data_IF_397634403878
#
_entry.id   IF_397634403878
#
_cell.length_a   1.000
_cell.length_b   1.000
_cell.length_c   1.000
_cell.angle_alpha   90.00
_cell.angle_beta   90.00
_cell.angle_gamma   90.00
#
_symmetry.space_group_name_H-M   'P 1'
#
loop_
_entity.id
_entity.type
_entity.pdbx_description
1 polymer ?
#
# COMPACT_ATOMS: atom_id res chain seq x y z
N UNK A 1 -52.44 20.20 -9.86
CA UNK A 1 -51.62 21.23 -9.78
C UNK A 1 -51.60 21.85 -8.06
N UNK A 2 -50.75 21.85 -7.45
CA UNK A 2 -49.14 21.97 -7.84
C UNK A 2 -48.46 21.46 -6.66
N UNK A 3 -46.80 20.60 -7.24
CA UNK A 3 -45.78 20.07 -5.94
C UNK A 3 -45.43 21.04 -5.16
N UNK A 4 -45.53 20.61 -4.01
CA UNK A 4 -44.65 21.41 -2.88
C UNK A 4 -43.11 21.47 -3.01
N UNK A 5 -41.94 21.85 -3.85
CA UNK A 5 -40.85 21.78 -4.30
C UNK A 5 -39.62 22.48 -2.78
N UNK A 6 -39.41 21.37 -1.87
CA UNK A 6 -38.40 22.57 -0.90
C UNK A 6 -37.19 22.64 -1.19
N UNK A 7 -37.18 23.79 -1.87
CA UNK A 7 -35.52 24.03 -2.49
C UNK A 7 -35.07 24.34 -0.71
N UNK A 8 -33.60 23.99 -0.36
CA UNK A 8 -33.10 23.62 0.68
C UNK A 8 -31.72 24.71 0.52
N UNK A 9 -32.42 25.95 0.83
CA UNK A 9 -31.09 27.25 1.22
C UNK A 9 -30.25 26.98 2.72
N UNK A 10 -28.84 27.41 2.95
CA UNK A 10 -28.60 27.00 3.89
C UNK A 10 -28.14 28.29 4.55
N UNK A 11 -28.69 28.63 5.80
CA UNK A 11 -28.52 30.12 6.82
C UNK A 11 -29.61 31.36 6.52
N UNK A 12 -31.12 31.04 5.79
CA UNK A 12 -32.09 31.92 6.58
C UNK A 12 -33.24 31.41 6.71
N UNK A 13 -33.98 31.41 8.24
CA UNK A 13 -35.02 31.21 8.73
C UNK A 13 -35.62 31.98 8.17
N UNK A 14 -36.81 32.60 7.22
CA UNK A 14 -37.87 33.72 7.67
C UNK A 14 -39.12 33.24 8.16
N UNK A 15 -39.53 34.10 8.91
CA UNK A 15 -41.08 32.96 9.29
C UNK A 15 -42.10 34.45 8.71
N UNK A 16 -42.74 33.69 7.47
CA UNK A 16 -43.80 34.70 6.77
C UNK A 16 -44.93 34.44 7.62
N UNK A 17 -45.57 35.29 8.55
CA UNK A 17 -47.25 35.01 8.62
C UNK A 17 -48.53 35.49 7.73
N UNK A 18 -49.43 35.56 7.71
CA UNK A 18 -50.74 34.86 6.59
C UNK A 18 -50.72 35.79 6.00
N UNK A 19 -49.98 36.88 5.75
CA UNK A 19 -50.08 38.12 5.09
C UNK A 19 -49.49 38.81 4.30
N UNK A 20 -48.12 38.11 4.56
CA UNK A 20 -46.99 38.30 3.24
C UNK A 20 -45.82 39.03 3.62
N UNK A 21 -45.81 40.13 4.25
CA UNK A 21 -44.50 41.00 4.34
C UNK A 21 -43.14 40.42 5.31
N UNK A 22 -41.90 40.88 4.77
CA UNK A 22 -40.76 40.49 5.38
C UNK A 22 -40.44 41.58 6.05
N UNK A 23 -39.98 41.05 7.13
CA UNK A 23 -39.06 42.30 8.14
C UNK A 23 -37.36 41.57 8.24
N UNK A 24 -36.68 42.36 7.23
CA UNK A 24 -34.79 42.16 7.53
C UNK A 24 -34.44 42.92 8.90
N UNK A 25 -34.79 41.89 9.68
CA UNK A 25 -33.60 42.49 10.76
C UNK A 25 -32.18 42.13 10.35
N UNK A 26 -32.05 42.55 9.78
CA UNK A 26 -29.75 42.64 9.49
C UNK A 26 -29.03 43.29 11.31
N UNK A 27 -28.54 42.35 11.76
CA UNK A 27 -27.60 42.54 12.63
C UNK A 27 -26.53 41.76 13.08
N UNK A 28 -25.71 42.82 12.16
CA UNK A 28 -24.28 43.26 13.08
C UNK A 28 -23.28 41.85 12.79
N UNK A 29 -22.22 42.24 12.61
CA UNK A 29 -21.17 41.61 12.80
C UNK A 29 -20.31 41.51 13.77
N UNK A 30 -19.77 40.35 14.37
CA UNK A 30 -18.68 39.98 15.43
C UNK A 30 -17.93 39.11 15.02
N UNK A 31 -16.98 39.01 14.83
CA UNK A 31 -15.75 38.28 14.90
C UNK A 31 -15.49 36.73 15.71
N UNK A 32 -16.35 35.85 15.82
CA UNK A 32 -16.78 34.94 16.64
C UNK A 32 -15.53 33.58 16.07
N UNK A 33 -14.52 33.47 16.50
CA UNK A 33 -13.35 32.17 16.26
C UNK A 33 -14.20 31.19 16.59
N UNK A 34 -14.28 30.41 15.69
CA UNK A 34 -15.46 29.59 15.01
C UNK A 34 -14.53 28.41 16.06
N UNK A 35 -14.64 27.94 17.23
CA UNK A 35 -14.54 26.51 17.29
C UNK A 35 -15.58 25.99 17.34
N UNK A 36 -15.84 24.90 16.57
CA UNK A 36 -16.55 24.36 16.15
C UNK A 36 -18.25 23.60 17.05
N UNK A 37 -19.11 24.33 16.87
CA UNK A 37 -19.81 24.13 17.74
C UNK A 37 -20.51 22.46 17.66
N UNK A 38 -20.32 22.17 18.94
CA UNK A 38 -20.71 20.43 19.33
C UNK A 38 -21.96 20.48 19.03
N UNK A 39 -21.94 19.91 17.33
CA UNK A 39 -23.28 19.08 17.55
C UNK A 39 -24.25 18.23 18.30
N UNK A 40 -25.45 19.20 18.58
CA UNK A 40 -26.26 18.35 19.73
C UNK A 40 -26.63 16.86 19.14
N UNK A 41 -25.89 15.72 20.16
CA UNK A 41 -26.04 13.96 19.62
C UNK A 41 -27.68 14.22 19.57
N UNK A 42 -27.89 13.52 18.40
CA UNK A 42 -29.31 13.06 18.31
C UNK A 42 -29.41 12.03 19.55
N UNK A 43 -30.78 11.80 19.96
CA UNK A 43 -30.85 11.11 20.98
C UNK A 43 -30.68 9.97 20.60
N UNK A 44 -30.01 8.64 21.78
CA UNK A 44 -29.32 7.36 20.88
C UNK A 44 -30.76 6.72 20.72
N UNK A 45 -30.85 5.96 19.48
CA UNK A 45 -31.94 5.69 18.91
C UNK A 45 -31.68 4.05 19.40
N UNK A 46 -32.28 3.70 20.93
CA UNK A 46 -32.23 2.17 21.29
C UNK A 46 -33.09 1.41 20.09
N UNK A 47 -32.23 0.67 19.24
CA UNK A 47 -32.76 -0.62 18.69
C UNK A 47 -31.71 -0.57 17.13
N UNK A 48 -31.90 -1.89 16.51
CA UNK A 48 -30.75 -1.62 15.35
C UNK A 48 -31.25 -1.05 14.14
N UNK A 49 -30.44 -0.49 13.43
CA UNK A 49 -30.53 0.28 12.22
C UNK A 49 -31.93 -0.60 11.33
N UNK A 50 -32.44 -0.03 10.24
CA UNK A 50 -33.43 -0.90 9.01
C UNK A 50 -32.50 -1.74 8.67
N UNK A 51 -31.38 -1.44 8.60
CA UNK A 51 -30.35 -2.75 8.02
C UNK A 51 -29.96 -3.88 8.56
N UNK A 52 -30.34 -4.20 10.00
CA UNK A 52 -30.04 -4.73 11.06
C UNK A 52 -29.23 -5.04 11.27
N UNK A 53 -28.38 -3.97 11.43
CA UNK A 53 -27.15 -3.33 12.57
C UNK A 53 -27.92 -3.03 14.07
N UNK A 54 -26.80 -3.44 15.03
CA UNK A 54 -27.56 -2.66 16.32
C UNK A 54 -26.86 -1.36 16.72
N UNK A 55 -25.88 -1.08 15.84
CA UNK A 55 -25.30 0.22 16.48
C UNK A 55 -25.27 0.57 14.88
N UNK A 56 -26.06 1.69 14.54
CA UNK A 56 -25.85 2.27 13.24
C UNK A 56 -24.15 3.10 12.51
N UNK A 57 -23.31 3.55 13.77
CA UNK A 57 -21.95 3.24 13.20
C UNK A 57 -21.18 2.09 13.01
N UNK A 58 -22.10 1.03 12.94
CA UNK A 58 -21.04 -0.27 12.74
C UNK A 58 -21.81 -0.33 11.12
N UNK A 59 -23.19 0.13 11.04
CA UNK A 59 -23.74 0.17 9.49
C UNK A 59 -23.07 0.37 8.49
N UNK A 60 -22.53 -0.24 7.63
CA UNK A 60 -21.69 0.22 6.40
C UNK A 60 -22.74 1.28 5.73
N UNK A 61 -23.47 1.31 5.81
CA UNK A 61 -24.79 2.21 4.76
C UNK A 61 -24.81 3.47 5.63
N UNK A 62 -25.76 3.34 6.62
CA UNK A 62 -25.63 4.41 8.55
C UNK A 62 -24.41 5.02 8.30
N UNK A 63 -23.18 4.84 8.71
CA UNK A 63 -22.25 5.04 9.30
C UNK A 63 -21.18 5.65 8.09
N UNK A 64 -21.67 5.46 6.97
CA UNK A 64 -21.02 6.30 5.70
C UNK A 64 -21.36 7.51 5.32
N UNK A 65 -20.26 8.34 4.95
CA UNK A 65 -20.48 9.39 4.40
C UNK A 65 -20.87 9.68 3.01
N UNK A 66 -21.85 10.38 2.28
CA UNK A 66 -22.16 10.64 0.57
C UNK A 66 -20.65 10.07 -0.07
N UNK A 67 -19.64 9.84 0.24
CA UNK A 67 -18.26 9.67 -0.52
C UNK A 67 -18.35 7.73 -0.44
N UNK A 68 -19.17 6.92 0.53
CA UNK A 68 -19.21 5.73 0.86
C UNK A 68 -17.99 5.60 1.74
N UNK A 69 -17.34 6.28 2.68
CA UNK A 69 -16.35 6.44 3.37
C UNK A 69 -16.36 6.19 4.51
N UNK A 70 -16.14 5.75 5.23
CA UNK A 70 -16.01 6.16 7.56
C UNK A 70 -16.27 7.76 7.35
N UNK A 71 -17.35 8.33 7.93
CA UNK A 71 -17.18 9.72 7.71
C UNK A 71 -16.02 10.66 8.78
N UNK A 72 -15.30 9.74 9.87
CA UNK A 72 -14.13 10.51 10.00
C UNK A 72 -13.00 9.97 9.48
N UNK A 73 -13.00 9.05 8.36
CA UNK A 73 -11.91 8.72 7.53
C UNK A 73 -12.17 9.74 6.02
N UNK A 74 -13.21 9.80 5.46
CA UNK A 74 -13.10 11.06 4.67
C UNK A 74 -12.50 12.25 4.91
N UNK A 75 -11.73 12.34 3.47
CA UNK A 75 -10.89 13.54 3.32
C UNK A 75 -12.38 14.89 2.78
N UNK A 76 -12.60 14.16 1.80
CA UNK A 76 -13.54 14.81 1.00
C UNK A 76 -14.66 15.94 2.67
N UNK A 77 -15.18 15.05 3.47
CA UNK A 77 -16.05 15.29 4.76
C UNK A 77 -15.23 16.30 5.82
N UNK A 78 -14.01 16.42 5.69
CA UNK A 78 -13.22 16.79 6.54
C UNK A 78 -12.59 16.35 8.46
N UNK A 79 -12.93 15.13 7.81
CA UNK A 79 -13.14 13.59 8.67
C UNK A 79 -11.91 13.77 9.73
N UNK A 80 -12.74 13.49 11.25
CA UNK A 80 -11.56 14.43 12.21
C UNK A 80 -10.45 12.97 12.39
N UNK A 81 -10.48 12.05 11.40
CA UNK A 81 -9.38 11.01 11.84
C UNK A 81 -8.43 11.56 10.53
N UNK A 82 -8.30 12.39 9.69
CA UNK A 82 -8.05 13.08 8.91
C UNK A 82 -6.72 14.26 9.29
N UNK A 83 -5.50 14.09 8.66
CA UNK A 83 -4.16 15.53 9.39
C UNK A 83 -4.55 16.14 7.83
N UNK A 84 -3.63 17.37 8.23
CA UNK A 84 -3.56 18.51 7.16
C UNK A 84 -3.38 17.81 6.00
N UNK A 85 -2.20 16.89 5.84
CA UNK A 85 -1.51 15.86 5.27
C UNK A 85 -2.25 15.34 4.20
N UNK A 86 -3.80 15.08 4.30
CA UNK A 86 -4.92 14.25 4.02
C UNK A 86 -4.59 12.83 4.13
N UNK A 87 -3.49 12.11 4.77
CA UNK A 87 -3.72 10.80 5.81
C UNK A 87 -4.38 11.00 6.90
N UNK A 88 -4.36 9.30 6.97
CA UNK A 88 -4.91 9.46 8.43
C UNK A 88 -3.97 9.67 9.60
N UNK A 89 -4.59 10.49 10.68
CA UNK A 89 -3.55 11.33 11.87
C UNK A 89 -2.95 10.31 12.59
N UNK A 90 -3.51 8.93 12.55
CA UNK A 90 -2.11 8.20 13.79
C UNK A 90 -1.40 7.37 13.04
N UNK A 91 -1.62 7.49 11.48
CA UNK A 91 0.05 6.97 10.96
C UNK A 91 0.45 8.06 10.09
N UNK A 92 0.12 9.19 10.04
CA UNK A 92 0.79 10.46 9.42
C UNK A 92 2.47 10.41 10.40
N UNK A 93 3.61 10.52 9.27
CA UNK A 93 4.46 10.96 9.85
C UNK A 93 5.05 12.16 10.22
N UNK A 94 4.63 13.33 9.40
CA UNK A 94 4.81 14.62 9.57
C UNK A 94 4.03 14.82 11.20
N UNK A 95 2.86 14.20 11.17
CA UNK A 95 1.98 14.69 12.37
C UNK A 95 2.57 14.01 13.57
N UNK A 96 3.70 13.20 14.04
CA UNK A 96 3.90 12.76 14.61
C UNK A 96 3.01 11.42 15.01
N UNK A 97 2.08 10.60 14.31
CA UNK A 97 1.06 9.69 14.71
C UNK A 97 1.32 8.83 15.57
N UNK A 98 0.05 8.42 16.29
CA UNK A 98 0.76 7.45 17.53
C UNK A 98 1.38 5.77 16.81
N UNK A 99 0.97 5.66 15.59
CA UNK A 99 1.78 4.06 14.90
C UNK A 99 2.92 4.83 14.41
N UNK A 100 3.78 5.47 14.31
CA UNK A 100 5.30 5.78 14.23
C UNK A 100 5.93 6.37 15.39
N UNK A 101 7.04 5.31 15.58
CA UNK A 101 7.92 6.14 16.62
C UNK A 101 9.09 6.81 16.67
N UNK A 102 9.86 7.43 17.35
CA UNK A 102 10.86 8.35 16.90
C UNK A 102 11.40 8.13 15.90
N UNK A 103 12.12 6.52 15.68
CA UNK A 103 12.68 6.37 14.45
C UNK A 103 12.12 6.17 13.15
N UNK A 104 11.12 7.26 12.97
CA UNK A 104 10.29 7.57 11.73
C UNK A 104 9.53 6.20 11.33
N UNK A 105 9.77 5.08 11.83
CA UNK A 105 9.26 3.86 11.38
C UNK A 105 7.73 3.48 12.21
N UNK A 106 7.18 2.44 11.29
CA UNK A 106 5.70 2.08 12.45
C UNK A 106 6.17 1.67 13.44
N UNK A 107 5.68 2.28 14.84
CA UNK A 107 5.97 1.45 15.98
C UNK A 107 5.95 -0.26 16.15
N UNK A 108 4.75 -0.61 15.83
CA UNK A 108 4.77 -2.06 15.85
C UNK A 108 6.20 -3.01 14.60
N UNK A 109 6.64 -2.54 14.07
CA UNK A 109 7.86 -2.93 12.93
C UNK A 109 8.84 -2.19 13.21
N UNK A 110 9.14 -2.06 14.19
CA UNK A 110 10.25 -1.27 14.54
C UNK A 110 11.03 -1.97 15.53
N UNK A 111 12.76 -2.54 15.06
CA UNK A 111 13.27 -3.47 15.21
C UNK A 111 13.56 -2.40 17.21
N UNK A 112 14.39 -1.17 16.78
CA UNK A 112 14.63 -0.76 18.00
C UNK A 112 13.68 -0.38 19.22
N UNK A 113 12.54 -0.21 18.70
CA UNK A 113 11.63 -0.31 19.87
C UNK A 113 10.85 -1.51 20.20
N UNK A 114 11.48 -2.72 19.82
CA UNK A 114 10.75 -4.07 20.07
C UNK A 114 9.46 -4.14 19.91
N UNK A 115 9.29 -3.56 18.41
CA UNK A 115 7.55 -3.43 18.16
C UNK A 115 6.92 -4.66 18.27
N UNK A 116 5.66 -4.74 18.95
CA UNK A 116 5.20 -6.13 18.81
C UNK A 116 4.86 -7.25 17.75
N UNK A 117 5.20 -6.68 16.92
CA UNK A 117 5.45 -6.86 15.89
C UNK A 117 6.66 -8.06 15.44
N UNK A 118 7.57 -7.68 16.28
CA UNK A 118 9.43 -7.66 16.15
C UNK A 118 9.44 -9.60 17.19
N UNK A 119 10.19 -10.06 16.99
CA UNK A 119 10.72 -11.50 17.58
C UNK A 119 11.66 -11.01 18.41
N UNK A 120 12.10 -11.64 19.49
CA UNK A 120 13.65 -11.85 20.23
C UNK A 120 14.59 -11.81 18.70
N UNK A 121 14.29 -12.97 17.57
CA UNK A 121 15.52 -12.64 17.10
C UNK A 121 16.23 -11.14 16.01
N UNK A 122 14.94 -10.61 16.46
CA UNK A 122 15.05 -9.25 15.39
C UNK A 122 14.18 -9.19 14.08
N UNK A 123 13.91 -9.99 13.50
CA UNK A 123 12.21 -10.61 12.55
C UNK A 123 11.07 -9.90 12.57
N UNK A 124 10.44 -10.02 11.78
CA UNK A 124 8.98 -9.80 12.13
C UNK A 124 8.59 -11.01 12.28
N UNK A 125 7.31 -11.34 13.34
CA UNK A 125 7.24 -12.29 13.95
C UNK A 125 6.43 -13.26 13.37
N UNK A 126 5.36 -12.29 12.51
CA UNK A 126 5.15 -13.53 11.16
C UNK A 126 5.62 -14.28 10.77
N UNK A 127 6.74 -13.98 10.11
CA UNK A 127 7.56 -14.31 9.01
C UNK A 127 9.01 -15.08 9.61
N UNK A 128 8.94 -15.19 10.78
CA UNK A 128 9.74 -15.70 11.53
C UNK A 128 10.06 -17.04 11.54
N UNK A 129 11.22 -17.79 10.99
CA UNK A 129 11.04 -19.38 11.00
C UNK A 129 11.04 -19.69 11.94
N UNK A 130 11.83 -19.12 13.21
CA UNK A 130 12.10 -20.04 14.20
C UNK A 130 11.43 -19.98 15.37
N UNK A 131 10.70 -18.96 15.14
CA UNK A 131 9.34 -18.65 15.93
C UNK A 131 7.64 -19.43 15.40
N UNK A 132 8.23 -19.62 13.79
CA UNK A 132 7.15 -20.82 13.93
C UNK A 132 6.04 -19.71 13.25
N UNK A 133 6.50 -18.38 12.45
CA UNK A 133 5.71 -17.10 12.70
C UNK A 133 4.37 -17.74 11.48
N UNK A 134 3.45 -17.18 11.83
CA UNK A 134 2.15 -17.60 10.90
C UNK A 134 2.25 -17.55 9.14
N UNK A 135 3.05 -16.70 8.88
CA UNK A 135 3.14 -16.95 7.05
C UNK A 135 3.89 -17.62 7.24
N UNK A 136 5.01 -18.86 7.65
CA UNK A 136 5.63 -19.51 7.37
C UNK A 136 4.65 -21.11 7.57
N UNK A 137 4.98 -22.26 6.74
CA UNK A 137 4.52 -23.19 6.88
C UNK A 137 5.41 -24.53 7.84
N UNK A 138 5.07 -25.47 7.33
CA UNK A 138 5.64 -26.81 8.42
C UNK A 138 6.92 -27.31 7.21
N UNK A 139 7.05 -26.58 6.03
CA UNK A 139 8.30 -26.75 4.99
C UNK A 139 8.95 -25.94 5.44
N UNK A 140 8.82 -25.41 6.47
CA UNK A 140 9.69 -23.82 6.34
C UNK A 140 10.06 -22.30 5.29
N UNK A 141 9.15 -23.03 4.63
CA UNK A 141 8.96 -22.17 3.46
C UNK A 141 8.12 -21.00 3.83
N UNK A 142 7.53 -20.06 2.94
CA UNK A 142 6.65 -18.89 3.35
C UNK A 142 5.18 -19.90 2.94
N UNK A 143 4.15 -19.70 3.50
CA UNK A 143 2.76 -20.49 3.50
C UNK A 143 1.84 -20.01 2.01
N UNK A 144 2.11 -19.05 1.90
CA UNK A 144 1.64 -18.52 0.43
C UNK A 144 2.75 -18.81 -0.55
N UNK A 145 3.69 -19.64 -0.72
CA UNK A 145 4.62 -19.68 -2.05
C UNK A 145 4.93 -21.57 -1.59
N UNK A 146 4.26 -22.07 -0.57
CA UNK A 146 4.86 -23.07 -0.84
C UNK A 146 4.19 -23.71 -1.53
N UNK A 147 4.79 -24.55 -2.69
CA UNK A 147 3.72 -25.59 -3.59
C UNK A 147 3.02 -27.21 -2.30
N UNK A 148 4.05 -27.79 -1.59
CA UNK A 148 3.10 -28.60 -0.89
C UNK A 148 2.03 -28.19 -0.27
N UNK A 149 1.58 -27.24 0.15
CA UNK A 149 0.83 -26.89 1.43
C UNK A 149 -0.58 -26.00 0.27
N UNK A 150 -0.13 -26.09 -1.16
CA UNK A 150 -1.32 -25.61 -2.38
C UNK A 150 -1.27 -24.05 -2.27
N UNK A 151 -0.17 -23.26 -1.87
CA UNK A 151 0.35 -21.62 -1.23
C UNK A 151 -0.67 -21.23 -2.20
N UNK A 152 -0.92 -19.87 -1.88
CA UNK A 152 -2.47 -18.89 -2.60
C UNK A 152 -1.48 -18.51 -3.76
N UNK A 153 -0.11 -18.50 -4.02
CA UNK A 153 0.78 -18.17 -4.69
C UNK A 153 0.92 -19.11 -5.51
N UNK A 154 0.11 -20.26 -5.92
CA UNK A 154 0.86 -21.44 -6.89
C UNK A 154 -0.47 -21.20 -7.47
N UNK A 155 -0.43 -22.08 -8.67
CA UNK A 155 -1.55 -22.45 -9.23
C UNK A 155 -1.63 -23.56 -9.30
N UNK A 156 -2.92 -24.05 -9.79
CA UNK A 156 -2.42 -26.28 -9.82
C UNK A 156 -1.52 -26.80 -10.87
N UNK A 157 -1.13 -25.89 -11.62
CA UNK A 157 0.35 -26.61 -12.60
C UNK A 157 1.46 -26.46 -11.90
N UNK A 158 1.38 -26.31 -10.10
CA UNK A 158 2.95 -26.29 -9.39
C UNK A 158 3.64 -24.71 -10.20
N UNK A 159 3.07 -24.51 -10.78
CA UNK A 159 3.92 -22.89 -10.97
C UNK A 159 3.55 -21.50 -10.49
N UNK A 160 4.47 -20.61 -9.72
CA UNK A 160 3.85 -19.08 -9.84
C UNK A 160 2.73 -18.93 -10.80
N UNK A 161 1.39 -18.64 -10.09
CA UNK A 161 0.13 -18.26 -10.28
C UNK A 161 0.72 -16.81 -11.40
N UNK A 162 1.28 -15.97 -10.48
CA UNK A 162 1.46 -14.97 -11.69
C UNK A 162 2.43 -14.64 -12.65
N UNK A 163 3.03 -15.65 -13.09
CA UNK A 163 4.45 -16.01 -14.10
C UNK A 163 3.71 -17.33 -14.70
N UNK A 164 2.57 -17.99 -14.63
CA UNK A 164 2.12 -19.05 -15.15
C UNK A 164 1.19 -18.66 -16.75
N UNK A 165 1.42 -19.57 -17.61
CA UNK A 165 1.26 -19.13 -18.74
C UNK A 165 0.08 -19.49 -19.14
N UNK A 166 -0.48 -20.81 -18.82
CA UNK A 166 -1.56 -22.03 -18.59
C UNK A 166 -2.39 -20.88 -17.78
N UNK A 167 -2.02 -20.00 -16.91
CA UNK A 167 -3.17 -19.43 -16.36
C UNK A 167 -3.32 -17.91 -16.34
N UNK A 168 -2.53 -17.16 -17.79
CA UNK A 168 -2.64 -16.14 -18.03
C UNK A 168 -2.32 -15.13 -16.88
N UNK A 169 -1.07 -15.66 -15.96
CA UNK A 169 -0.61 -15.25 -14.92
C UNK A 169 -0.40 -13.23 -15.52
N UNK A 170 -0.34 -12.60 -13.94
CA UNK A 170 -0.42 -10.99 -14.65
C UNK A 170 0.69 -10.28 -14.38
N UNK A 171 1.60 -11.62 -14.82
CA UNK A 171 3.38 -10.54 -15.17
C UNK A 171 3.57 -11.76 -16.88
N UNK A 172 2.49 -12.25 -17.54
CA UNK A 172 2.65 -12.99 -18.13
C UNK A 172 2.08 -11.66 -20.12
N UNK A 173 2.33 -11.28 -20.71
CA UNK A 173 1.38 -10.61 -22.22
C UNK A 173 1.06 -11.60 -22.60
N UNK A 174 0.19 -11.11 -23.82
CA UNK A 174 -0.33 -11.54 -24.82
C UNK A 174 0.61 -12.52 -26.01
N UNK A 175 1.81 -12.42 -25.78
CA UNK A 175 3.07 -12.95 -26.64
C UNK A 175 3.43 -13.86 -25.69
N UNK A 176 2.83 -14.48 -24.25
CA UNK A 176 3.25 -16.11 -23.73
C UNK A 176 4.85 -15.28 -23.33
N UNK A 177 5.01 -13.96 -23.25
CA UNK A 177 6.13 -13.40 -22.40
C UNK A 177 6.34 -13.07 -21.17
N UNK A 178 7.22 -12.66 -20.03
CA UNK A 178 7.05 -12.07 -18.65
C UNK A 178 6.87 -10.64 -20.10
N UNK A 179 5.82 -9.89 -19.20
CA UNK A 179 5.82 -8.52 -19.64
C UNK A 179 6.67 -7.62 -19.63
N UNK A 180 7.82 -7.51 -18.34
CA UNK A 180 8.83 -7.11 -18.14
C UNK A 180 10.08 -7.18 -19.02
N UNK A 181 10.04 -8.32 -19.81
CA UNK A 181 10.90 -9.06 -20.49
C UNK A 181 10.68 -8.99 -22.11
N UNK A 182 8.91 -8.13 -22.10
CA UNK A 182 8.54 -8.56 -23.72
C UNK A 182 9.23 -7.45 -24.29
N UNK A 183 10.20 -7.13 -25.27
CA UNK A 183 10.30 -6.14 -26.51
C UNK A 183 9.15 -5.84 -26.88
N UNK A 184 8.56 -6.30 -27.44
CA UNK A 184 7.04 -6.14 -28.46
C UNK A 184 6.39 -5.26 -27.47
N UNK A 185 5.90 -5.82 -26.17
CA UNK A 185 5.21 -5.06 -25.13
C UNK A 185 6.03 -3.58 -24.35
N UNK A 186 6.63 -3.53 -24.84
CA UNK A 186 8.08 -2.31 -24.26
C UNK A 186 8.55 -2.22 -22.79
N UNK A 187 8.34 -3.98 -22.38
CA UNK A 187 8.74 -4.37 -20.88
C UNK A 187 9.81 -3.31 -19.82
N UNK A 188 9.28 -3.38 -18.70
CA UNK A 188 10.27 -2.17 -17.90
C UNK A 188 11.49 -3.02 -18.02
N UNK A 189 12.07 -3.64 -18.21
CA UNK A 189 13.64 -4.77 -18.43
C UNK A 189 14.09 -4.25 -19.57
N UNK A 190 13.72 -3.88 -20.65
CA UNK A 190 13.85 -3.62 -21.98
C UNK A 190 14.67 -2.25 -22.08
N UNK A 191 15.66 -2.00 -22.87
CA UNK A 191 16.00 -0.47 -23.25
C UNK A 191 15.72 -0.15 -24.74
N UNK A 192 15.82 1.30 -24.59
CA UNK A 192 15.60 1.39 -26.33
C UNK A 192 16.20 0.73 -27.18
N UNK A 193 17.48 0.60 -27.05
CA UNK A 193 18.10 -0.73 -27.71
C UNK A 193 18.18 -2.10 -27.89
N UNK A 194 16.59 -2.37 -27.70
CA UNK A 194 16.15 -3.42 -27.78
C UNK A 194 16.76 -4.80 -26.93
N UNK A 195 17.98 -4.22 -25.64
CA UNK A 195 18.54 -5.22 -24.91
C UNK A 195 17.76 -5.31 -23.53
N UNK A 196 18.53 -6.44 -22.72
CA UNK A 196 17.70 -6.05 -21.51
C UNK A 196 18.96 -5.06 -20.54
N UNK A 197 17.87 -3.80 -19.46
CA UNK A 197 18.80 -2.64 -19.25
C UNK A 197 19.80 -3.08 -18.53
N UNK A 198 20.08 -3.30 -17.52
CA UNK A 198 20.51 -4.25 -16.95
C UNK A 198 22.04 -4.54 -17.66
N UNK A 199 22.22 -4.96 -18.50
CA UNK A 199 23.28 -5.83 -19.00
C UNK A 199 23.58 -5.05 -20.39
N UNK A 200 23.02 -4.13 -20.99
CA UNK A 200 22.97 -2.65 -22.10
C UNK A 200 24.15 -1.78 -21.60
N UNK A 201 25.43 -1.79 -22.49
CA UNK A 201 26.42 -1.33 -21.99
C UNK A 201 26.09 0.15 -22.28
N UNK A 202 25.43 0.73 -23.89
CA UNK A 202 25.26 2.01 -24.02
C UNK A 202 24.82 2.24 -22.91
N UNK A 203 23.22 2.40 -22.26
CA UNK A 203 22.48 2.64 -20.97
C UNK A 203 22.95 2.41 -19.42
N UNK A 204 24.59 2.17 -19.77
CA UNK A 204 25.54 1.75 -18.33
C UNK A 204 24.99 1.01 -17.27
N UNK A 205 24.11 -0.17 -17.84
CA UNK A 205 23.60 -1.32 -17.21
C UNK A 205 24.11 -1.68 -15.94
N UNK A 206 23.39 -2.00 -15.07
CA UNK A 206 24.15 -2.37 -13.52
C UNK A 206 24.84 -3.61 -13.35
N UNK A 207 24.89 -4.27 -14.57
CA UNK A 207 25.66 -5.64 -14.69
C UNK A 207 26.65 -5.12 -15.69
N UNK A 208 26.97 -3.61 -15.87
CA UNK A 208 28.29 -3.68 -16.83
C UNK A 208 29.53 -2.60 -15.95
N UNK A 209 30.43 -2.89 -15.77
CA UNK A 209 31.29 -1.93 -15.36
C UNK A 209 31.72 -1.02 -16.09
N UNK A 210 32.97 0.30 -15.49
CA UNK A 210 33.56 0.58 -16.57
C UNK A 210 34.34 0.27 -17.66
N UNK A 211 34.67 -0.64 -17.63
CA UNK A 211 35.54 -1.15 -18.00
C UNK A 211 34.74 -1.96 -19.61
N UNK A 212 33.54 -1.69 -19.37
CA UNK A 212 32.77 -2.17 -20.45
C UNK A 212 32.33 -4.08 -20.05
N UNK A 213 33.24 -5.03 -19.53
CA UNK A 213 33.08 -6.01 -18.98
C UNK A 213 31.63 -6.05 -17.96
N UNK A 214 31.03 -7.66 -17.75
CA UNK A 214 30.07 -7.82 -16.95
C UNK A 214 30.90 -7.44 -15.32
N UNK A 215 30.31 -7.09 -14.58
CA UNK A 215 31.00 -6.48 -13.25
C UNK A 215 31.43 -7.75 -12.38
N UNK A 216 30.36 -8.93 -12.98
CA UNK A 216 30.77 -10.38 -12.19
C UNK A 216 31.63 -10.75 -12.70
N UNK A 217 32.09 -10.41 -13.51
CA UNK A 217 33.74 -11.38 -14.64
C UNK A 217 34.35 -10.49 -14.42
N UNK A 218 34.76 -8.97 -14.46
CA UNK A 218 35.63 -7.78 -13.84
C UNK A 218 36.42 -8.16 -13.36
N UNK A 219 37.96 -8.52 -13.77
CA UNK A 219 38.94 -8.91 -12.81
C UNK A 219 39.32 -7.29 -12.16
N UNK A 220 39.22 -6.66 -12.80
CA UNK A 220 39.38 -5.21 -11.82
C UNK A 220 38.85 -4.67 -10.79
N UNK A 221 37.52 -5.32 -11.41
CA UNK A 221 36.52 -4.69 -10.45
C UNK A 221 36.40 -5.40 -9.24
N UNK A 222 37.13 -6.63 -8.68
CA UNK A 222 37.16 -7.77 -7.69
C UNK A 222 35.64 -7.98 -8.12
N UNK A 223 34.69 -8.19 -9.74
CA UNK A 223 33.71 -9.38 -9.62
C UNK A 223 33.92 -10.65 -8.74
N UNK A 224 32.21 -10.86 -8.68
CA UNK A 224 31.98 -11.93 -7.41
C UNK A 224 32.33 -13.55 -8.68
N UNK A 225 32.28 -13.36 -9.76
CA UNK A 225 32.98 -14.70 -9.95
C UNK A 225 34.50 -14.89 -10.53
N UNK A 226 35.09 -13.71 -10.03
CA UNK A 226 36.85 -14.02 -10.02
C UNK A 226 37.13 -14.45 -8.23
N UNK A 227 38.08 -15.21 -8.30
CA UNK A 227 38.82 -16.16 -7.56
C UNK A 227 39.86 -15.25 -7.13
N UNK A 228 40.50 -15.64 -5.72
CA UNK A 228 41.50 -14.82 -5.04
C UNK A 228 42.51 -15.39 -5.95
N UNK A 229 42.87 -16.31 -7.15
CA UNK A 229 44.04 -16.16 -8.00
C UNK A 229 43.81 -15.68 -9.08
N UNK A 230 43.03 -14.61 -9.15
CA UNK A 230 42.73 -13.71 -10.70
C UNK A 230 42.11 -14.48 -11.44
N UNK A 231 41.23 -15.74 -11.06
CA UNK A 231 41.11 -16.71 -12.06
C UNK A 231 39.42 -16.52 -12.33
N UNK A 232 39.06 -16.72 -13.02
CA UNK A 232 37.63 -16.23 -13.15
C UNK A 232 37.05 -18.39 -12.26
N UNK A 233 36.13 -18.40 -11.04
CA UNK A 233 35.69 -19.13 -10.31
C UNK A 233 35.44 -20.29 -10.46
N UNK A 234 34.09 -20.51 -11.86
CA UNK A 234 33.83 -21.73 -12.03
C UNK A 234 35.09 -22.62 -13.67
N UNK A 235 36.52 -21.71 -13.56
CA UNK A 235 37.26 -22.49 -14.62
C UNK A 235 38.40 -22.64 -13.52
N UNK A 236 38.46 -21.85 -12.32
CA UNK A 236 39.84 -22.08 -11.48
C UNK A 236 39.60 -23.49 -10.64
N UNK A 237 40.61 -24.56 -11.08
CA UNK A 237 40.90 -26.00 -10.48
C UNK A 237 41.14 -26.11 -9.11
N UNK A 238 42.03 -24.92 -8.65
CA UNK A 238 42.14 -24.80 -7.26
C UNK A 238 40.81 -24.24 -6.61
N UNK A 239 40.09 -23.84 -6.90
CA UNK A 239 38.50 -23.63 -6.18
C UNK A 239 37.59 -24.20 -7.14
N UNK A 240 37.79 -25.84 -7.15
CA UNK A 240 37.16 -26.46 -7.25
C UNK A 240 36.04 -26.77 -8.67
N UNK A 241 36.61 -25.85 -9.54
CA UNK A 241 35.72 -25.03 -10.75
C UNK A 241 35.26 -26.37 -11.84
N UNK A 242 34.12 -26.62 -12.23
CA UNK A 242 34.25 -27.79 -12.99
C UNK A 242 33.90 -27.93 -14.61
N UNK A 243 34.66 -26.99 -14.90
CA UNK A 243 34.86 -26.44 -16.22
C UNK A 243 36.40 -27.14 -16.67
N UNK A 244 36.20 -28.19 -17.22
CA UNK A 244 37.73 -28.97 -18.31
C UNK A 244 38.30 -28.06 -19.09
#
# INVERSE_FOLDING_TARGET
MAMRTTIWRPNVRVTLDEYGEVEDTESGGEELTKKGTKRKGAPPTKGPCEHGVKYRSQCKVCGACPHGKQRNRCKDCGGSGICEHGRLRFSCKECGGASICEHGRRRSRCTECAGSGICEHGRRRSTCKECGGASICEHGRQRSQCKECGGSQICEHGRRRSVCKECDGSQICEHGRERKRCKECGGASICEHGRIRSQCKECGGGSICEHGRHRSQCKECGGSGICEHGRQRSRCKECGGSRK
#
